data_IF_923062614890
#
_entry.id   IF_923062614890
#
_cell.length_a   1.000
_cell.length_b   1.000
_cell.length_c   1.000
_cell.angle_alpha   90.00
_cell.angle_beta   90.00
_cell.angle_gamma   90.00
#
_symmetry.space_group_name_H-M   'P 1'
#
loop_
_entity.id
_entity.type
_entity.pdbx_description
1 polymer ?
#
# COMPACT_ATOMS: atom_id res chain seq x y z
N UNK A 1 10.84 21.64 4.09
CA UNK A 1 12.29 19.98 3.46
C UNK A 1 11.08 19.15 2.71
N UNK A 2 11.56 19.34 1.41
CA UNK A 2 10.74 18.59 -0.14
C UNK A 2 10.09 16.88 0.58
N UNK A 3 9.22 16.78 0.91
CA UNK A 3 8.16 15.39 1.21
C UNK A 3 9.20 14.62 -0.01
N UNK A 4 10.05 13.72 0.34
CA UNK A 4 10.25 12.65 -0.39
C UNK A 4 10.08 12.59 -1.99
N UNK A 5 10.96 13.34 -2.78
CA UNK A 5 10.64 13.14 -4.41
C UNK A 5 10.68 11.80 -4.74
N UNK A 6 9.27 11.27 -5.52
CA UNK A 6 9.21 10.77 -6.13
C UNK A 6 10.28 10.16 -7.16
N UNK A 7 11.17 9.38 -6.83
CA UNK A 7 12.40 9.64 -7.63
C UNK A 7 12.23 8.89 -9.04
N UNK A 8 13.07 8.89 -9.83
CA UNK A 8 13.21 8.39 -11.19
C UNK A 8 13.28 6.99 -11.27
N UNK A 9 13.90 6.31 -10.15
CA UNK A 9 13.86 5.29 -9.62
C UNK A 9 12.04 4.06 -9.33
N UNK A 10 12.13 5.27 -8.03
CA UNK A 10 10.82 5.05 -8.30
C UNK A 10 9.70 5.11 -8.95
N UNK A 11 9.53 6.07 -10.18
CA UNK A 11 8.70 6.27 -10.93
C UNK A 11 8.78 5.29 -11.88
N UNK A 12 10.26 4.48 -12.46
CA UNK A 12 10.10 3.64 -13.06
C UNK A 12 9.58 2.19 -12.67
N UNK A 13 9.81 2.40 -10.87
CA UNK A 13 9.43 0.80 -10.66
C UNK A 13 7.93 0.62 -10.89
N UNK A 14 7.26 1.70 -10.01
CA UNK A 14 6.04 1.89 -10.64
C UNK A 14 5.40 1.37 -12.01
N UNK A 15 5.94 1.93 -12.75
CA UNK A 15 5.71 2.24 -14.17
C UNK A 15 5.90 0.12 -14.61
N UNK A 16 6.73 -0.39 -14.44
CA UNK A 16 7.00 -1.72 -14.74
C UNK A 16 6.30 -2.57 -13.76
N UNK A 17 6.02 -2.04 -12.68
CA UNK A 17 5.37 -3.26 -12.01
C UNK A 17 3.96 -2.96 -12.52
N UNK A 18 2.72 -1.75 -12.64
CA UNK A 18 1.96 -1.78 -13.31
C UNK A 18 1.84 -2.49 -14.70
N UNK A 19 2.84 -2.19 -15.68
CA UNK A 19 2.56 -2.63 -16.88
C UNK A 19 2.84 -4.53 -16.80
N UNK A 20 3.65 -4.51 -16.30
CA UNK A 20 3.76 -6.48 -16.19
C UNK A 20 2.72 -7.11 -16.14
N UNK A 21 2.55 -8.00 -16.88
CA UNK A 21 1.17 -9.19 -17.55
C UNK A 21 0.02 -8.46 -17.19
N UNK A 22 -0.65 -6.98 -17.83
CA UNK A 22 -1.60 -5.91 -17.43
C UNK A 22 -2.49 -6.19 -15.77
N UNK A 23 -1.10 -5.98 -14.70
CA UNK A 23 -1.91 -6.19 -13.56
C UNK A 23 -2.24 -4.45 -12.69
N UNK A 24 -2.13 -3.39 -13.75
CA UNK A 24 -3.03 -2.45 -13.79
C UNK A 24 -4.34 -2.46 -13.59
N UNK A 25 -5.03 -3.31 -14.51
CA UNK A 25 -6.68 -3.94 -14.66
C UNK A 25 -6.76 -4.35 -13.68
N UNK A 26 -6.31 -4.98 -12.49
CA UNK A 26 -7.23 -5.65 -11.52
C UNK A 26 -5.94 -5.19 -9.91
N UNK A 27 -5.43 -4.52 -9.84
CA UNK A 27 -4.29 -4.68 -8.63
C UNK A 27 -4.78 -3.97 -7.48
N UNK A 28 -5.57 -2.68 -7.94
CA UNK A 28 -6.49 -2.26 -7.08
C UNK A 28 -7.50 -2.79 -6.13
N UNK A 29 -7.94 -4.12 -6.81
CA UNK A 29 -9.60 -4.30 -6.70
C UNK A 29 -9.17 -5.90 -6.01
N UNK A 30 -8.07 -6.24 -6.16
CA UNK A 30 -7.07 -7.72 -5.27
C UNK A 30 -7.08 -7.11 -3.90
N UNK A 31 -6.96 -5.95 -3.40
CA UNK A 31 -7.16 -5.53 -1.99
C UNK A 31 -8.50 -5.66 -1.38
N UNK A 32 -9.35 -5.37 -2.30
CA UNK A 32 -10.87 -5.98 -1.57
C UNK A 32 -10.94 -7.15 -0.87
N UNK A 33 -12.16 -7.31 -0.34
CA UNK A 33 -12.62 -8.53 0.61
C UNK A 33 -13.07 -9.36 -0.75
N UNK A 34 -13.21 -10.53 -0.84
CA UNK A 34 -13.93 -11.70 -1.94
C UNK A 34 -13.30 -11.42 -3.04
N UNK A 35 -12.24 -10.32 -3.48
CA UNK A 35 -11.32 -10.32 -4.86
C UNK A 35 -10.19 -11.87 -4.54
N UNK A 36 -10.41 -12.67 -5.87
CA UNK A 36 -9.60 -13.76 -5.63
C UNK A 36 -8.78 -14.22 -7.13
N UNK A 37 -7.69 -14.95 -7.36
CA UNK A 37 -7.33 -15.03 -8.78
C UNK A 37 -8.36 -16.06 -9.79
N UNK A 38 -8.91 -17.00 -8.89
CA UNK A 38 -9.97 -17.55 -9.75
C UNK A 38 -11.22 -16.99 -9.88
N UNK A 39 -11.71 -15.13 -9.45
CA UNK A 39 -12.45 -15.15 -9.96
C UNK A 39 -12.11 -13.73 -10.69
N UNK A 40 -10.95 -13.59 -11.48
CA UNK A 40 -10.57 -12.20 -11.97
C UNK A 40 -10.32 -11.22 -11.19
N UNK A 41 -10.63 -10.98 -9.78
CA UNK A 41 -9.82 -10.13 -8.22
C UNK A 41 -11.48 -9.08 -8.29
N UNK A 42 -12.99 -10.07 -8.82
CA UNK A 42 -14.10 -8.66 -8.96
C UNK A 42 -14.46 -8.82 -7.37
N UNK A 43 -14.28 -7.72 -6.60
CA UNK A 43 -14.80 -7.68 -5.37
C UNK A 43 -16.21 -8.01 -5.02
N UNK A 44 -16.28 -8.69 -3.44
CA UNK A 44 -17.58 -8.58 -2.93
C UNK A 44 -18.58 -7.22 -3.08
N UNK A 45 -19.84 -7.53 -2.74
CA UNK A 45 -20.66 -6.35 -2.21
C UNK A 45 -21.10 -6.40 -1.09
N UNK A 46 -20.95 -5.54 -0.39
CA UNK A 46 -20.55 -4.32 -0.56
C UNK A 46 -18.97 -4.08 -0.61
N UNK A 47 -18.29 -3.24 -1.21
CA UNK A 47 -16.73 -3.44 -1.35
C UNK A 47 -15.95 -3.00 0.11
N UNK A 48 -15.16 -3.42 0.26
CA UNK A 48 -14.51 -3.32 1.56
C UNK A 48 -12.89 -3.98 1.86
N UNK A 49 -12.07 -3.55 2.48
CA UNK A 49 -10.78 -3.61 2.48
C UNK A 49 -10.75 -4.22 4.03
N UNK A 50 -9.97 -5.16 4.22
CA UNK A 50 -9.68 -5.53 5.81
C UNK A 50 -8.36 -5.33 5.57
N UNK A 51 -7.76 -4.42 7.03
CA UNK A 51 -6.95 -3.85 7.37
C UNK A 51 -6.13 -4.64 8.84
N UNK A 52 -5.59 -5.08 8.89
CA UNK A 52 -4.61 -5.51 10.66
C UNK A 52 -3.66 -4.36 11.23
N UNK A 53 -3.88 -3.81 12.35
CA UNK A 53 -2.89 -3.11 13.08
C UNK A 53 -1.82 -4.16 13.32
N UNK A 54 -0.49 -3.53 12.85
CA UNK A 54 0.82 -4.17 13.04
C UNK A 54 1.66 -4.26 14.80
N UNK A 55 1.80 -5.12 15.51
CA UNK A 55 1.92 -5.32 16.72
C UNK A 55 2.68 -4.70 17.48
N UNK A 56 3.56 -4.12 16.74
CA UNK A 56 4.53 -3.21 17.42
C UNK A 56 4.32 -1.57 17.27
N UNK A 57 4.72 -0.77 18.54
CA UNK A 57 4.58 0.32 18.23
C UNK A 57 5.00 1.51 17.50
N UNK A 58 3.71 2.51 17.16
CA UNK A 58 4.86 3.80 16.23
C UNK A 58 5.61 3.82 16.40
N UNK A 59 6.49 4.09 15.09
CA UNK A 59 8.01 5.16 14.95
C UNK A 59 7.91 6.86 15.23
N UNK A 60 8.94 6.75 15.95
CA UNK A 60 8.67 8.62 15.86
C UNK A 60 9.83 8.83 14.13
N UNK A 61 9.22 9.98 14.18
CA UNK A 61 9.99 10.91 12.71
C UNK A 61 10.03 12.20 12.44
N UNK A 62 10.76 12.54 12.28
CA UNK A 62 11.06 14.21 11.53
C UNK A 62 11.06 14.85 10.31
N UNK A 63 11.35 13.74 9.89
CA UNK A 63 11.48 13.64 8.25
C UNK A 63 10.56 14.93 7.40
N UNK A 64 9.48 15.19 7.48
CA UNK A 64 8.95 16.62 7.35
C UNK A 64 9.36 17.64 8.07
N UNK A 65 9.79 17.28 8.77
CA UNK A 65 10.46 18.98 9.30
C UNK A 65 9.49 18.75 10.97
N UNK A 66 8.28 18.32 11.21
CA UNK A 66 7.64 18.09 12.14
C UNK A 66 7.89 16.15 13.05
N UNK A 67 7.51 16.33 14.17
CA UNK A 67 7.33 15.06 15.03
C UNK A 67 6.34 14.49 14.54
N UNK A 68 6.48 12.96 13.91
CA UNK A 68 5.34 12.32 13.44
C UNK A 68 5.15 11.06 14.15
N UNK A 69 4.18 10.23 14.26
CA UNK A 69 3.99 8.96 14.93
C UNK A 69 4.44 8.23 13.58
N UNK A 70 4.74 7.33 13.23
CA UNK A 70 4.46 6.22 11.93
C UNK A 70 4.35 4.96 12.25
N UNK A 71 2.96 4.43 11.73
CA UNK A 71 2.31 3.46 12.10
C UNK A 71 2.49 2.74 10.84
N UNK A 72 2.71 0.95 11.34
CA UNK A 72 2.50 0.50 10.17
C UNK A 72 0.94 -1.01 10.12
N UNK A 73 0.37 -0.29 8.84
CA UNK A 73 -0.47 -1.18 8.62
C UNK A 73 -0.46 -2.44 7.86
N UNK A 74 -1.22 -3.37 7.88
CA UNK A 74 -0.74 -4.63 7.31
C UNK A 74 -2.32 -5.12 6.54
N UNK A 75 -1.72 -5.56 5.29
CA UNK A 75 -3.59 -6.36 4.17
C UNK A 75 -2.75 -7.71 3.99
N UNK A 76 -4.29 -8.74 4.50
CA UNK A 76 -3.70 -9.24 4.05
C UNK A 76 -4.60 -10.19 2.56
N UNK A 77 -4.69 -10.56 1.78
CA UNK A 77 -5.69 -10.46 0.66
C UNK A 77 -5.25 -11.79 -0.35
N UNK A 78 -6.50 -12.49 -0.40
CA UNK A 78 -6.14 -13.86 -1.79
C UNK A 78 -4.57 -13.67 -2.94
N UNK A 79 -4.74 -12.64 -3.26
CA UNK A 79 -3.93 -12.49 -4.36
C UNK A 79 -2.21 -11.93 -3.85
N UNK A 80 -1.76 -12.30 -2.49
CA UNK A 80 -0.50 -12.26 -2.28
C UNK A 80 0.04 -13.55 -1.70
N UNK A 81 1.02 -13.87 -1.60
CA UNK A 81 1.88 -14.96 -0.60
C UNK A 81 2.15 -14.52 0.45
N UNK A 82 2.33 -13.31 0.80
CA UNK A 82 3.13 -12.78 2.21
C UNK A 82 2.14 -11.58 2.59
N UNK A 83 2.01 -11.61 3.71
CA UNK A 83 1.69 -10.10 4.00
C UNK A 83 1.76 -8.26 2.95
N UNK A 84 1.18 -7.87 2.81
CA UNK A 84 1.75 -6.55 1.98
C UNK A 84 1.56 -5.61 3.57
N UNK A 85 2.54 -4.29 3.91
CA UNK A 85 2.51 -3.47 5.02
C UNK A 85 2.68 -2.28 4.58
N UNK A 86 1.88 -1.25 4.64
CA UNK A 86 2.81 -0.03 4.40
C UNK A 86 2.78 0.87 5.83
N UNK A 87 3.88 1.81 5.79
CA UNK A 87 3.80 3.24 6.96
C UNK A 87 3.01 4.03 6.30
N UNK A 88 2.24 4.68 7.49
CA UNK A 88 1.66 5.18 7.62
C UNK A 88 1.74 6.51 8.83
N UNK A 89 0.99 7.60 8.09
CA UNK A 89 1.19 8.93 9.50
C UNK A 89 -0.13 9.84 9.09
N UNK A 90 -0.28 10.65 10.24
CA UNK A 90 -1.37 11.24 10.46
C UNK A 90 -1.24 12.76 10.42
N UNK A 91 -1.04 13.36 9.71
CA UNK A 91 -0.14 14.89 9.53
C UNK A 91 -0.78 16.09 10.53
N UNK A 92 -0.33 16.61 11.26
CA UNK A 92 -0.87 17.06 12.62
C UNK A 92 -1.34 18.59 12.07
N UNK A 93 -1.71 18.94 10.62
CA UNK A 93 -1.53 20.21 10.50
C UNK A 93 -3.36 20.16 9.78
N UNK A 94 -3.83 18.74 8.97
CA UNK A 94 -5.00 18.78 8.45
C UNK A 94 -5.54 17.44 8.88
N UNK A 95 -4.99 16.55 9.65
CA UNK A 95 -5.65 15.34 10.40
C UNK A 95 -6.00 14.23 9.63
N UNK A 96 -5.54 14.08 8.15
CA UNK A 96 -5.38 13.14 7.46
C UNK A 96 -4.24 12.26 7.21
N UNK A 97 -4.52 10.93 6.95
CA UNK A 97 -3.51 10.09 6.79
C UNK A 97 -3.04 9.72 5.56
N UNK A 98 -1.38 9.70 5.52
CA UNK A 98 -0.51 9.59 4.32
C UNK A 98 0.63 8.63 4.28
N UNK A 99 0.69 8.01 3.26
CA UNK A 99 1.47 7.53 3.29
C UNK A 99 2.86 7.80 3.21
N UNK A 100 4.01 6.83 4.26
CA UNK A 100 5.24 7.18 4.42
C UNK A 100 6.03 6.77 3.39
N UNK A 101 7.26 7.91 3.44
CA UNK A 101 8.11 7.37 2.30
C UNK A 101 7.94 6.19 1.62
N UNK A 102 8.63 5.37 0.63
CA UNK A 102 8.71 4.40 -0.06
C UNK A 102 7.80 2.92 0.19
N UNK A 103 7.30 3.09 1.19
CA UNK A 103 6.54 2.10 1.40
C UNK A 103 5.10 1.62 0.48
N UNK A 104 4.94 2.46 -0.29
CA UNK A 104 4.01 2.17 -0.96
C UNK A 104 4.24 0.65 -2.13
N UNK A 105 5.83 1.01 -2.21
CA UNK A 105 6.18 -0.02 -3.72
C UNK A 105 5.58 -1.34 -2.91
N UNK A 106 5.38 -1.69 -1.60
CA UNK A 106 4.69 -2.96 -1.20
C UNK A 106 3.90 -3.42 -1.63
N UNK A 107 2.41 -2.49 -1.77
CA UNK A 107 1.47 -2.45 -1.93
C UNK A 107 1.53 -3.31 -3.93
N UNK A 108 2.43 -2.77 -4.55
CA UNK A 108 2.49 -2.65 -6.00
C UNK A 108 3.65 -4.19 -6.05
N UNK A 109 3.86 -5.09 -5.53
CA UNK A 109 4.09 -6.40 -5.33
C UNK A 109 3.31 -7.21 -6.05
N UNK A 110 4.11 -8.18 -6.60
CA UNK A 110 3.44 -9.14 -7.73
C UNK A 110 2.40 -9.55 -6.85
N UNK A 111 1.39 -10.65 -7.59
CA UNK A 111 -0.07 -10.86 -7.36
C UNK A 111 -0.26 -12.15 -8.01
N UNK A 112 -0.88 -13.11 -7.32
CA UNK A 112 -1.05 -14.64 -7.94
C UNK A 112 -1.93 -14.67 -9.19
N UNK A 113 -1.58 -15.07 -10.01
CA UNK A 113 -1.87 -15.76 -11.57
C UNK A 113 -2.12 -14.42 -12.50
N UNK A 114 -0.75 -13.61 -12.22
CA UNK A 114 -0.41 -12.89 -13.42
C UNK A 114 0.56 -12.29 -13.38
#
# INVERSE_FOLDING_TARGET
VSPDTFTNHTKQFVKDRMLQNGKWQCIADAYCDGATPENNYRPSSPVTITLREYPYLPQKSTMTGKELLVEKIVSDFAGADTERSVSVYKDPTDGRWYLFSDSCRNLLGDIKGI
#
